data_IF_399527414736
#
_entry.id   IF_399527414736
#
_cell.length_a   1.000
_cell.length_b   1.000
_cell.length_c   1.000
_cell.angle_alpha   90.00
_cell.angle_beta   90.00
_cell.angle_gamma   90.00
#
_symmetry.space_group_name_H-M   'P 1'
#
loop_
_entity.id
_entity.type
_entity.pdbx_description
1 polymer ?
#
# COMPACT_ATOMS: atom_id res chain seq x y z
N UNK A 1 9.45 15.27 42.00
CA UNK A 1 10.22 16.04 41.25
C UNK A 1 9.88 15.34 39.67
N UNK A 2 10.30 14.40 39.30
CA UNK A 2 10.05 13.84 38.03
C UNK A 2 8.42 13.54 37.24
N UNK A 3 7.80 13.10 38.29
CA UNK A 3 6.12 12.38 38.23
C UNK A 3 5.84 14.21 37.84
N UNK A 4 6.20 15.10 38.76
CA UNK A 4 5.35 16.95 38.71
C UNK A 4 6.21 17.66 37.53
N UNK A 5 7.62 17.53 36.85
CA UNK A 5 7.71 18.01 35.87
C UNK A 5 7.37 17.16 34.73
N UNK A 6 6.40 15.91 34.25
CA UNK A 6 6.19 15.81 33.45
C UNK A 6 4.53 16.23 32.83
N UNK A 7 3.91 16.37 34.79
CA UNK A 7 2.45 16.88 34.62
C UNK A 7 2.71 18.24 34.11
N UNK A 8 3.58 18.96 34.50
CA UNK A 8 3.86 20.27 34.30
C UNK A 8 4.57 20.27 32.59
N UNK A 9 4.56 19.42 32.34
CA UNK A 9 5.09 19.14 30.62
C UNK A 9 3.93 19.38 29.53
N UNK A 10 3.14 18.29 30.27
CA UNK A 10 1.71 18.02 29.42
C UNK A 10 0.79 19.36 29.92
N UNK A 11 1.21 20.21 31.11
CA UNK A 11 -0.08 21.44 31.01
C UNK A 11 0.54 22.68 30.33
N UNK A 12 2.08 22.44 30.21
CA UNK A 12 2.45 23.88 28.80
C UNK A 12 2.26 23.34 27.93
N UNK A 13 1.95 22.07 27.72
CA UNK A 13 1.97 21.40 26.23
C UNK A 13 0.56 22.03 25.69
N UNK A 14 -0.62 21.58 26.79
CA UNK A 14 -1.96 22.31 26.41
C UNK A 14 -2.14 23.78 26.27
N UNK A 15 -1.35 23.97 27.35
CA UNK A 15 -1.53 25.69 26.89
C UNK A 15 -0.76 26.06 25.74
N UNK A 16 -0.01 25.39 25.30
CA UNK A 16 0.97 25.65 23.89
C UNK A 16 -0.60 25.41 22.82
N UNK A 17 -1.61 24.34 22.97
CA UNK A 17 -2.05 24.33 22.10
C UNK A 17 -3.19 24.94 21.82
N UNK A 18 -3.83 25.49 23.01
CA UNK A 18 -4.72 26.24 23.15
C UNK A 18 -4.29 27.95 22.72
N UNK A 19 -3.02 28.00 22.73
CA UNK A 19 -2.53 29.41 22.69
C UNK A 19 -2.41 30.36 21.35
N UNK A 20 -3.19 31.27 20.79
CA UNK A 20 -2.79 31.74 19.66
C UNK A 20 -1.90 32.95 19.45
N UNK A 21 -1.49 33.75 20.49
CA UNK A 21 -0.78 35.02 20.84
C UNK A 21 0.69 34.80 20.63
N UNK A 22 1.45 34.84 19.52
CA UNK A 22 2.74 34.22 18.88
C UNK A 22 3.73 35.01 19.96
N UNK A 23 3.79 35.71 20.82
CA UNK A 23 4.75 36.31 22.08
C UNK A 23 4.15 35.22 23.04
N UNK A 24 3.30 35.08 23.58
CA UNK A 24 3.30 33.89 24.16
C UNK A 24 3.51 32.80 24.57
N UNK A 25 3.31 32.05 22.72
CA UNK A 25 3.52 31.06 22.11
C UNK A 25 5.62 31.00 22.60
N UNK A 26 5.99 31.66 22.61
CA UNK A 26 7.45 31.90 22.77
C UNK A 26 7.88 31.88 23.75
N UNK A 27 6.92 32.41 24.91
CA UNK A 27 7.12 31.88 26.12
C UNK A 27 6.82 30.64 26.51
N UNK A 28 5.50 30.28 25.83
CA UNK A 28 5.59 28.62 26.59
C UNK A 28 6.36 27.96 26.22
N UNK A 29 6.99 27.76 24.89
CA UNK A 29 8.14 27.42 23.82
C UNK A 29 9.60 27.25 25.23
N UNK A 30 10.02 28.19 25.78
CA UNK A 30 11.04 28.40 26.21
C UNK A 30 10.69 27.83 27.64
N UNK A 31 9.35 27.88 27.97
CA UNK A 31 9.03 27.13 29.68
C UNK A 31 9.41 25.46 28.72
N UNK A 32 8.88 25.45 28.19
CA UNK A 32 8.93 23.46 27.81
C UNK A 32 10.06 23.20 27.15
N UNK A 33 11.18 24.20 27.19
CA UNK A 33 12.60 23.96 26.50
C UNK A 33 13.13 23.85 27.53
N UNK A 34 13.20 24.62 28.65
CA UNK A 34 13.46 24.44 30.07
C UNK A 34 12.84 23.55 30.81
N UNK A 35 11.70 22.77 30.83
CA UNK A 35 11.38 21.48 31.78
C UNK A 35 12.19 20.59 30.86
N UNK A 36 12.44 20.08 29.19
CA UNK A 36 12.96 19.37 28.39
C UNK A 36 14.44 19.00 29.72
N UNK A 37 15.04 20.40 29.43
CA UNK A 37 16.05 20.36 30.08
C UNK A 37 16.16 19.42 31.06
N UNK A 38 15.49 19.78 32.68
CA UNK A 38 15.36 18.96 33.41
C UNK A 38 14.89 18.18 33.61
N UNK A 39 13.92 17.33 32.92
CA UNK A 39 13.55 15.79 32.38
C UNK A 39 14.45 15.12 32.29
N UNK A 40 15.57 15.69 31.61
CA UNK A 40 16.48 14.52 30.58
C UNK A 40 17.76 14.69 31.74
N UNK A 41 17.99 15.68 33.17
CA UNK A 41 18.75 15.39 33.93
C UNK A 41 18.49 14.07 34.92
N UNK A 42 17.30 14.66 35.06
CA UNK A 42 16.09 13.73 36.09
C UNK A 42 16.66 12.31 35.95
N UNK A 43 15.79 11.76 34.61
CA UNK A 43 15.71 10.67 34.44
C UNK A 43 16.19 10.32 32.61
N UNK A 44 17.48 10.47 31.88
CA UNK A 44 17.80 9.99 30.86
C UNK A 44 16.54 8.54 30.05
N UNK A 45 16.48 7.79 31.02
CA UNK A 45 15.72 6.55 29.94
C UNK A 45 14.46 6.96 29.63
N UNK A 46 13.82 7.85 30.85
CA UNK A 46 12.38 8.17 30.51
C UNK A 46 12.14 9.19 29.59
N UNK A 47 13.03 9.79 29.86
CA UNK A 47 13.14 11.40 28.86
C UNK A 47 12.72 11.07 27.33
N UNK A 48 13.03 10.59 26.48
CA UNK A 48 12.65 10.20 25.02
C UNK A 48 10.97 9.77 24.79
N UNK A 49 10.39 8.70 25.73
CA UNK A 49 8.73 8.23 25.85
C UNK A 49 7.88 9.51 26.34
N UNK A 50 8.69 10.31 27.01
CA UNK A 50 8.20 11.68 27.46
C UNK A 50 8.16 12.32 26.31
N UNK A 51 8.77 12.38 25.73
CA UNK A 51 9.09 13.73 24.71
C UNK A 51 8.07 12.91 23.65
N UNK A 52 8.34 12.03 23.08
CA UNK A 52 7.59 11.26 22.18
C UNK A 52 6.17 11.45 22.93
N UNK A 53 5.11 10.67 23.87
CA UNK A 53 4.00 10.92 24.11
C UNK A 53 3.71 12.29 24.78
N UNK A 54 4.33 12.68 25.16
CA UNK A 54 3.77 14.14 26.14
C UNK A 54 4.05 15.19 25.35
N UNK A 55 4.94 15.13 24.51
CA UNK A 55 4.93 16.72 23.53
C UNK A 55 4.68 16.23 22.51
N UNK A 56 5.39 15.15 21.72
CA UNK A 56 5.59 15.01 19.97
C UNK A 56 3.46 15.07 19.75
N UNK A 57 3.50 13.79 20.59
CA UNK A 57 1.81 13.43 19.88
C UNK A 57 0.76 14.21 20.34
N UNK A 58 0.72 14.86 21.36
CA UNK A 58 -0.25 15.85 21.69
C UNK A 58 -0.43 17.22 20.30
N UNK A 59 1.25 17.72 20.03
CA UNK A 59 1.39 19.04 19.01
C UNK A 59 1.18 18.36 17.54
N UNK A 60 1.32 17.07 17.24
CA UNK A 60 1.17 16.16 16.35
C UNK A 60 -0.32 16.08 15.88
N UNK A 61 -1.45 15.39 16.60
CA UNK A 61 -2.84 15.72 16.76
C UNK A 61 -3.28 17.26 16.58
N UNK A 62 -2.80 17.89 17.57
CA UNK A 62 -2.78 19.66 17.06
C UNK A 62 -2.98 19.87 15.79
N UNK A 63 -1.48 20.00 14.93
CA UNK A 63 -1.45 19.98 13.57
C UNK A 63 -2.23 19.34 12.87
N UNK A 64 -2.64 17.84 12.78
CA UNK A 64 -3.69 17.32 12.05
C UNK A 64 -5.12 17.79 12.22
N UNK A 65 -5.49 18.09 13.23
CA UNK A 65 -6.90 18.81 13.76
C UNK A 65 -6.60 20.59 12.93
N UNK A 66 -5.57 21.00 12.59
CA UNK A 66 -5.41 22.25 12.41
C UNK A 66 -5.84 22.18 10.76
N UNK A 67 -5.28 20.74 9.58
CA UNK A 67 -4.68 20.21 8.71
C UNK A 67 -6.25 20.11 8.19
N UNK A 68 -7.14 19.08 9.14
CA UNK A 68 -8.38 19.02 9.00
C UNK A 68 -9.21 20.13 8.88
N UNK A 69 -9.64 21.01 9.53
CA UNK A 69 -10.58 22.23 9.29
C UNK A 69 -9.79 23.25 8.31
N UNK A 70 -8.83 22.85 8.06
CA UNK A 70 -8.15 23.91 6.97
C UNK A 70 -9.13 23.32 5.27
N UNK A 71 -8.70 22.12 5.20
CA UNK A 71 -9.77 21.54 3.94
C UNK A 71 -11.31 21.59 3.96
N UNK A 72 -11.89 22.08 5.15
CA UNK A 72 -13.23 22.68 5.17
C UNK A 72 -13.30 24.52 5.26
N UNK A 73 -12.28 24.74 5.13
CA UNK A 73 -12.79 26.33 6.02
C UNK A 73 -13.08 27.57 4.47
N UNK A 74 -13.14 28.61 4.34
CA UNK A 74 -12.75 30.11 3.53
C UNK A 74 -11.63 30.63 3.62
N UNK A 75 -11.38 31.53 2.87
CA UNK A 75 -10.11 32.30 2.61
C UNK A 75 -9.11 33.20 3.78
N UNK A 76 -10.02 33.64 4.62
CA UNK A 76 -9.50 34.61 5.90
C UNK A 76 -8.61 33.37 7.40
N UNK A 77 -9.49 32.27 7.19
CA UNK A 77 -9.46 31.60 7.97
C UNK A 77 -7.92 30.67 7.76
N UNK A 78 -7.36 30.53 7.00
CA UNK A 78 -5.87 30.36 6.11
C UNK A 78 -4.67 30.54 6.46
N UNK A 79 -5.05 32.37 6.52
CA UNK A 79 -3.33 32.57 7.19
C UNK A 79 -3.24 32.26 8.55
N UNK A 80 -4.23 31.94 9.60
CA UNK A 80 -4.01 31.80 10.43
C UNK A 80 -3.52 30.66 11.38
N UNK A 81 -4.39 29.91 10.08
CA UNK A 81 -4.42 28.25 10.46
C UNK A 81 -2.89 28.19 10.12
N UNK A 82 -2.64 28.51 9.02
CA UNK A 82 -0.90 28.37 8.09
C UNK A 82 0.41 28.77 9.30
N UNK A 83 0.10 29.90 10.14
CA UNK A 83 1.31 30.45 10.65
C UNK A 83 1.10 29.43 12.11
N UNK A 84 -0.25 28.81 12.91
CA UNK A 84 0.29 28.24 14.20
C UNK A 84 0.50 26.87 14.06
N UNK A 85 0.76 26.36 12.79
CA UNK A 85 0.60 25.36 11.82
C UNK A 85 2.13 25.22 12.01
N UNK A 86 2.80 26.13 11.12
CA UNK A 86 3.79 26.22 10.96
C UNK A 86 4.91 26.25 11.87
N UNK A 87 4.40 27.54 12.72
CA UNK A 87 5.33 27.86 14.22
C UNK A 87 5.23 26.53 15.19
N UNK A 88 4.12 25.66 15.11
CA UNK A 88 4.70 24.11 15.80
C UNK A 88 5.44 22.93 15.10
N UNK A 89 5.08 23.43 14.01
CA UNK A 89 6.13 22.31 12.70
C UNK A 89 7.61 23.09 13.45
N UNK A 90 7.73 24.01 13.36
CA UNK A 90 9.36 24.62 13.30
C UNK A 90 9.28 24.16 15.34
N UNK A 91 8.57 24.71 15.63
CA UNK A 91 8.97 24.33 17.23
C UNK A 91 9.36 22.94 17.54
N UNK A 92 8.68 21.82 17.09
CA UNK A 92 8.93 20.14 16.99
C UNK A 92 9.97 19.98 16.19
N UNK A 93 10.77 20.59 15.28
CA UNK A 93 11.77 20.48 14.45
C UNK A 93 12.89 20.69 15.42
N UNK A 94 12.70 22.45 16.22
CA UNK A 94 13.85 22.49 17.16
C UNK A 94 14.26 21.41 17.97
N UNK A 95 12.62 21.00 19.23
CA UNK A 95 13.23 20.29 19.65
C UNK A 95 13.98 18.76 19.60
N UNK A 96 13.56 18.30 18.34
CA UNK A 96 13.70 17.33 17.79
C UNK A 96 15.53 17.38 17.58
N UNK A 97 15.64 18.58 16.70
CA UNK A 97 16.93 19.08 16.85
C UNK A 97 17.99 19.07 18.25
N UNK A 98 17.48 19.19 18.80
CA UNK A 98 18.16 20.06 20.09
C UNK A 98 18.29 18.39 20.72
N UNK A 99 17.85 17.40 20.77
CA UNK A 99 17.43 16.51 21.35
C UNK A 99 18.10 15.06 20.42
N UNK A 100 18.61 15.18 19.16
CA UNK A 100 18.62 14.39 18.49
C UNK A 100 20.26 13.60 18.73
N UNK A 101 21.02 13.77 19.47
CA UNK A 101 21.95 13.17 19.73
C UNK A 101 21.57 11.99 21.15
N UNK A 102 20.60 12.58 22.07
CA UNK A 102 20.28 11.68 22.90
C UNK A 102 18.73 10.67 22.15
N UNK A 103 18.49 10.84 21.20
CA UNK A 103 17.26 10.20 19.40
C UNK A 103 18.50 9.37 19.34
N UNK A 104 19.55 9.65 18.96
CA UNK A 104 20.55 8.96 18.35
C UNK A 104 20.79 7.97 19.43
N UNK A 105 21.29 7.36 20.40
CA UNK A 105 20.96 6.61 21.66
C UNK A 105 19.75 6.10 21.76
N UNK A 106 18.78 6.33 21.28
CA UNK A 106 17.42 5.71 21.21
C UNK A 106 17.06 4.54 19.99
N UNK A 107 18.35 4.05 19.65
CA UNK A 107 18.41 2.84 19.72
C UNK A 107 17.58 1.87 20.08
N UNK A 108 17.48 2.12 21.37
CA UNK A 108 16.63 1.08 22.34
C UNK A 108 14.69 0.88 21.49
N UNK A 109 14.70 1.29 20.25
CA UNK A 109 13.91 -0.02 20.05
C UNK A 109 14.50 -1.80 19.92
N UNK A 110 15.60 -1.95 20.81
CA UNK A 110 16.23 -3.10 21.09
C UNK A 110 16.78 -3.18 22.48
N UNK A 111 15.63 -2.64 23.60
CA UNK A 111 16.05 -3.34 24.49
C UNK A 111 15.15 -4.54 24.75
N UNK A 112 16.40 -5.44 25.08
CA UNK A 112 16.44 -6.94 24.68
C UNK A 112 14.62 -7.36 25.49
N UNK A 113 13.49 -6.85 25.88
CA UNK A 113 12.50 -6.64 26.42
C UNK A 113 10.77 -6.36 25.97
N UNK A 114 11.68 -5.65 24.50
CA UNK A 114 10.65 -5.93 23.74
C UNK A 114 10.45 -6.92 22.91
N UNK A 115 11.58 -7.48 22.75
CA UNK A 115 12.14 -8.84 21.73
C UNK A 115 11.21 -10.44 22.23
N UNK A 116 9.82 -10.09 22.90
CA UNK A 116 9.07 -11.46 22.79
C UNK A 116 8.09 -11.58 21.57
N UNK A 117 8.69 -12.58 21.54
CA UNK A 117 8.72 -13.08 19.69
C UNK A 117 7.50 -12.76 19.16
N UNK A 118 7.29 -12.23 18.56
CA UNK A 118 5.98 -12.04 17.43
C UNK A 118 6.65 -10.86 16.56
N UNK A 119 6.65 -11.11 15.00
CA UNK A 119 6.22 -10.32 14.19
C UNK A 119 6.78 -8.89 14.32
N UNK A 120 8.15 -9.21 15.18
CA UNK A 120 8.82 -7.17 15.28
C UNK A 120 8.67 -6.39 14.11
N UNK A 121 9.23 -7.29 12.78
CA UNK A 121 9.53 -6.39 11.71
C UNK A 121 8.01 -6.06 10.84
N UNK A 122 7.12 -6.67 11.36
CA UNK A 122 5.73 -6.59 10.57
C UNK A 122 5.66 -4.73 11.60
N UNK A 123 5.59 -4.55 12.70
CA UNK A 123 5.46 -3.49 13.46
C UNK A 123 6.91 -3.22 13.66
N UNK A 124 7.86 -2.49 13.16
CA UNK A 124 8.61 -2.13 13.55
C UNK A 124 9.41 -1.00 14.65
N UNK A 125 7.49 -0.17 14.70
CA UNK A 125 7.58 0.47 15.92
C UNK A 125 6.35 0.56 17.25
N UNK A 126 6.05 1.10 18.32
CA UNK A 126 5.06 1.09 18.82
C UNK A 126 4.11 1.90 18.12
N UNK A 127 2.90 1.68 17.99
CA UNK A 127 1.93 2.28 17.32
C UNK A 127 2.05 4.23 18.36
N UNK A 128 1.43 4.41 16.87
CA UNK A 128 2.46 6.18 17.06
C UNK A 128 3.23 6.58 17.16
N UNK A 129 4.13 5.80 17.07
CA UNK A 129 5.52 6.18 16.79
C UNK A 129 5.91 7.42 15.50
N UNK A 130 6.67 8.73 15.73
CA UNK A 130 6.92 9.56 14.85
C UNK A 130 7.49 9.21 13.54
N UNK A 131 7.41 8.09 13.08
CA UNK A 131 8.50 7.56 11.89
C UNK A 131 9.25 8.23 11.13
N UNK A 132 8.15 9.43 10.62
CA UNK A 132 8.93 10.62 9.88
C UNK A 132 10.17 11.31 10.11
N UNK A 133 10.25 10.84 11.26
CA UNK A 133 12.03 11.97 12.02
C UNK A 133 12.68 10.67 12.13
N UNK A 134 12.43 9.53 11.67
CA UNK A 134 13.50 8.83 11.80
C UNK A 134 14.11 8.83 9.76
N UNK A 135 16.01 9.42 10.40
CA UNK A 135 16.57 8.99 8.94
C UNK A 135 16.39 7.67 8.16
N UNK A 136 16.18 7.86 7.06
CA UNK A 136 16.15 6.85 5.85
C UNK A 136 17.05 5.80 6.31
N UNK A 137 17.96 5.89 6.32
CA UNK A 137 19.56 5.18 7.01
C UNK A 137 19.43 4.87 8.63
N UNK A 138 18.89 5.20 9.09
CA UNK A 138 18.48 4.66 10.77
C UNK A 138 17.02 3.55 10.80
N UNK A 139 16.30 3.96 9.63
CA UNK A 139 15.08 3.08 9.55
C UNK A 139 15.70 1.98 8.67
N UNK A 140 16.55 2.00 7.77
CA UNK A 140 16.63 0.55 6.96
C UNK A 140 17.43 -0.32 7.97
N UNK A 141 18.56 0.64 8.81
CA UNK A 141 19.15 -0.08 9.85
C UNK A 141 18.34 -0.73 10.49
N UNK A 142 17.28 -0.32 11.22
CA UNK A 142 16.73 -1.09 12.53
C UNK A 142 15.84 -1.85 11.44
N UNK A 143 15.33 -2.24 10.34
CA UNK A 143 14.50 -2.99 9.49
C UNK A 143 15.58 -4.42 8.96
N UNK A 144 16.95 -4.25 9.21
CA UNK A 144 18.27 -4.88 8.92
C UNK A 144 18.49 -5.87 10.42
N UNK A 145 17.83 -5.34 11.15
CA UNK A 145 18.12 -6.00 12.03
C UNK A 145 17.20 -6.71 12.86
N UNK A 146 16.03 -6.38 12.33
CA UNK A 146 15.02 -6.89 12.85
C UNK A 146 14.22 -8.04 12.01
N UNK A 147 15.02 -7.68 10.32
CA UNK A 147 15.13 -9.23 9.42
C UNK A 147 16.10 -9.89 9.83
N UNK A 148 17.21 -10.05 10.10
CA UNK A 148 17.87 -10.77 10.68
C UNK A 148 17.57 -11.45 11.85
N UNK A 149 17.42 -10.87 13.03
CA UNK A 149 16.81 -11.40 14.43
C UNK A 149 15.81 -12.19 13.88
N UNK A 150 14.92 -11.78 13.24
CA UNK A 150 13.55 -13.14 12.46
C UNK A 150 13.94 -14.36 11.83
N UNK A 151 15.20 -14.30 11.27
CA UNK A 151 15.82 -15.20 10.22
C UNK A 151 16.59 -16.48 11.50
N UNK A 152 17.35 -15.56 12.18
CA UNK A 152 17.82 -16.27 13.44
C UNK A 152 17.12 -16.87 13.71
N UNK A 153 16.02 -16.52 14.63
CA UNK A 153 14.80 -17.31 15.41
C UNK A 153 14.44 -18.41 14.32
N UNK A 154 13.93 -18.49 13.43
CA UNK A 154 13.75 -19.63 12.55
C UNK A 154 14.57 -20.93 11.98
N UNK A 155 16.18 -20.67 12.41
CA UNK A 155 16.98 -21.35 11.91
C UNK A 155 17.42 -22.45 13.70
N UNK A 156 17.24 -21.27 14.66
CA UNK A 156 16.95 -21.98 15.67
C UNK A 156 16.01 -22.67 16.03
N UNK A 157 14.96 -22.45 15.56
CA UNK A 157 12.83 -23.31 15.94
C UNK A 157 13.58 -24.77 14.80
N UNK A 158 14.10 -24.29 13.78
CA UNK A 158 14.43 -25.66 13.17
C UNK A 158 15.00 -26.93 13.62
N UNK A 159 15.75 -26.37 14.87
CA UNK A 159 16.33 -27.30 15.25
C UNK A 159 15.89 -28.15 16.54
N UNK A 160 14.79 -27.43 17.40
CA UNK A 160 14.44 -26.74 18.29
C UNK A 160 12.90 -27.54 18.54
N UNK A 161 12.37 -27.52 16.96
CA UNK A 161 10.93 -27.70 17.06
C UNK A 161 10.45 -28.70 16.39
N UNK A 162 9.33 -29.58 16.88
CA UNK A 162 9.19 -30.79 16.42
C UNK A 162 8.44 -30.02 14.87
N UNK A 163 8.89 -30.83 13.79
CA UNK A 163 8.58 -29.96 12.01
C UNK A 163 7.51 -29.63 12.25
N UNK A 164 6.20 -30.23 12.55
CA UNK A 164 5.06 -29.26 12.32
C UNK A 164 4.45 -28.21 12.85
N UNK A 165 4.90 -28.19 13.97
CA UNK A 165 5.00 -27.32 15.07
C UNK A 165 5.93 -25.95 14.46
N UNK A 166 6.93 -26.57 13.17
CA UNK A 166 8.06 -24.87 12.52
C UNK A 166 7.12 -24.78 11.85
N UNK A 167 6.42 -26.14 10.72
CA UNK A 167 6.29 -25.85 9.47
C UNK A 167 4.82 -24.26 9.42
N UNK A 168 4.06 -24.89 10.87
CA UNK A 168 2.87 -24.35 10.76
C UNK A 168 3.35 -22.54 11.11
N UNK A 169 4.54 -22.71 12.01
CA UNK A 169 4.79 -21.36 12.67
C UNK A 169 5.24 -20.59 11.58
N UNK A 170 6.49 -21.18 10.67
CA UNK A 170 7.46 -20.60 9.74
C UNK A 170 5.97 -19.91 8.03
N UNK A 171 4.94 -20.83 8.43
CA UNK A 171 4.16 -20.59 7.28
C UNK A 171 2.90 -19.38 7.78
N UNK A 172 2.44 -19.47 9.19
CA UNK A 172 1.93 -18.19 9.57
C UNK A 172 2.58 -17.02 9.40
N UNK A 173 3.97 -17.02 9.85
CA UNK A 173 4.92 -15.32 9.68
C UNK A 173 4.90 -14.75 8.30
N UNK A 174 5.08 -16.22 7.36
CA UNK A 174 5.00 -15.94 6.20
C UNK A 174 3.54 -14.73 5.60
N UNK A 175 2.74 -15.53 6.25
CA UNK A 175 1.53 -14.63 5.30
C UNK A 175 1.21 -13.52 6.63
N UNK A 176 1.60 -13.73 7.51
CA UNK A 176 1.36 -12.50 7.60
C UNK A 176 2.74 -11.39 7.30
N UNK A 177 3.44 -11.38 7.07
CA UNK A 177 4.66 -10.81 6.22
C UNK A 177 3.29 -10.36 4.70
N UNK A 178 2.77 -11.00 4.05
CA UNK A 178 2.07 -10.74 2.94
C UNK A 178 1.04 -10.10 3.12
N UNK A 179 0.60 -10.21 3.94
CA UNK A 179 -0.74 -9.53 4.32
C UNK A 179 -0.07 -8.29 4.74
N UNK A 180 0.80 -7.75 5.59
CA UNK A 180 1.50 -6.62 6.01
C UNK A 180 2.21 -5.68 4.45
N UNK A 181 2.57 -6.66 3.85
CA UNK A 181 3.03 -5.92 1.89
C UNK A 181 1.83 -5.10 1.33
N UNK A 182 0.76 -5.97 1.47
CA UNK A 182 -0.34 -5.30 0.67
C UNK A 182 -1.14 -4.95 1.22
N UNK A 183 -0.79 -4.68 2.76
CA UNK A 183 -1.28 -3.26 3.60
C UNK A 183 -0.39 -1.70 3.47
N UNK A 184 0.67 -1.99 3.09
CA UNK A 184 1.84 -1.05 3.03
C UNK A 184 1.38 -0.71 1.25
N UNK A 185 1.02 -1.78 0.32
CA UNK A 185 0.73 -1.43 -0.90
C UNK A 185 -0.09 -0.43 -1.29
N UNK A 186 -1.46 -0.45 -0.41
CA UNK A 186 -2.57 0.34 -0.10
C UNK A 186 -2.17 1.90 0.54
N UNK A 187 -1.12 1.86 1.56
CA UNK A 187 -1.13 3.02 1.98
C UNK A 187 0.35 3.65 1.39
N UNK A 188 1.31 3.25 0.26
CA UNK A 188 1.86 3.95 -0.63
C UNK A 188 0.81 4.03 -1.87
N UNK A 189 -0.33 3.80 -2.11
CA UNK A 189 -1.31 4.01 -3.22
C UNK A 189 -1.66 5.61 -2.61
N UNK A 190 -2.32 5.19 -1.28
CA UNK A 190 -3.16 6.69 -0.81
C UNK A 190 -2.02 7.71 -0.75
N UNK A 191 -0.65 7.93 -0.29
CA UNK A 191 0.13 8.42 0.17
C UNK A 191 1.03 9.34 -1.44
N UNK A 192 1.59 8.81 -2.40
CA UNK A 192 2.44 8.96 -3.24
C UNK A 192 1.49 10.45 -4.02
N UNK A 193 0.08 10.03 -4.75
CA UNK A 193 -1.26 11.32 -4.93
C UNK A 193 -0.91 12.60 -3.76
N UNK A 194 -0.36 12.21 -3.00
CA UNK A 194 -0.83 13.19 -1.60
C UNK A 194 0.77 13.83 -1.54
N UNK A 195 1.79 13.14 -1.43
CA UNK A 195 3.06 13.94 -2.28
C UNK A 195 3.18 14.85 -3.40
N UNK A 196 3.01 13.78 -4.73
CA UNK A 196 3.00 14.97 -5.62
C UNK A 196 2.64 15.73 -5.73
N UNK A 197 1.16 16.03 -5.40
CA UNK A 197 -0.27 17.13 -5.27
C UNK A 197 1.16 18.55 -3.92
N UNK A 198 1.37 18.28 -3.06
CA UNK A 198 2.05 19.16 -2.30
C UNK A 198 3.69 19.29 -2.97
N UNK A 199 4.53 18.62 -3.70
CA UNK A 199 5.47 18.67 -4.31
C UNK A 199 5.06 20.19 -5.20
N UNK A 200 4.09 19.81 -5.85
CA UNK A 200 3.88 21.00 -6.93
C UNK A 200 3.88 22.20 -6.28
N UNK A 201 3.41 22.14 -5.14
CA UNK A 201 2.92 23.44 -4.25
C UNK A 201 3.70 23.97 -3.51
N UNK A 202 4.88 23.03 -3.24
CA UNK A 202 5.89 23.73 -2.13
C UNK A 202 7.07 24.10 -3.55
N UNK A 203 6.64 23.93 -4.87
CA UNK A 203 7.65 24.71 -5.43
C UNK A 203 7.53 26.12 -6.21
N UNK A 204 6.24 26.17 -5.44
CA UNK A 204 5.33 27.45 -5.64
C UNK A 204 5.65 28.27 -4.82
N UNK A 205 4.92 27.87 -3.33
CA UNK A 205 4.79 28.36 -2.14
C UNK A 205 5.79 27.98 -1.27
N UNK A 206 6.68 28.49 -0.68
CA UNK A 206 7.19 28.39 0.58
C UNK A 206 6.95 27.67 1.75
N UNK A 207 5.70 27.67 2.07
CA UNK A 207 4.72 27.55 3.16
C UNK A 207 4.65 25.73 3.58
N UNK A 208 4.60 25.22 2.11
CA UNK A 208 4.14 23.90 1.72
C UNK A 208 5.50 23.09 1.93
N UNK A 209 6.64 24.05 1.65
CA UNK A 209 7.56 22.75 1.57
C UNK A 209 7.76 21.76 3.01
N UNK A 210 7.26 21.94 4.27
CA UNK A 210 7.09 21.35 5.63
C UNK A 210 6.23 20.51 5.33
N UNK A 211 5.09 20.46 4.91
CA UNK A 211 4.39 19.80 4.91
C UNK A 211 4.49 18.22 3.43
N UNK A 212 5.07 18.77 2.42
CA UNK A 212 5.71 18.08 1.70
C UNK A 212 6.59 17.14 1.73
N UNK A 213 7.64 17.72 2.80
CA UNK A 213 9.13 16.75 3.48
C UNK A 213 8.52 15.58 4.52
N UNK A 214 7.44 16.22 4.99
CA UNK A 214 6.76 15.53 6.08
C UNK A 214 6.26 13.83 5.31
N UNK A 215 5.34 14.20 4.40
CA UNK A 215 4.48 13.14 3.67
C UNK A 215 5.35 12.43 2.62
N UNK A 216 6.96 13.26 2.07
CA UNK A 216 7.95 12.40 1.42
C UNK A 216 8.55 11.46 2.23
N UNK A 217 8.87 11.74 3.26
CA UNK A 217 9.60 10.74 4.57
C UNK A 217 8.55 9.62 4.82
N UNK A 218 7.40 9.74 5.21
CA UNK A 218 6.28 8.86 5.32
C UNK A 218 6.57 8.22 4.30
N UNK A 219 6.44 8.13 2.67
CA UNK A 219 6.62 7.58 1.52
C UNK A 219 7.71 7.17 1.31
N UNK A 220 9.14 7.51 2.01
CA UNK A 220 10.25 6.82 1.85
C UNK A 220 10.25 5.59 2.82
N UNK A 221 9.56 5.70 4.06
CA UNK A 221 9.23 4.78 5.27
C UNK A 221 8.51 3.56 4.85
N UNK A 222 7.82 3.67 4.35
CA UNK A 222 6.62 2.72 3.52
C UNK A 222 7.11 1.98 2.25
N UNK A 223 7.48 2.17 1.49
CA UNK A 223 8.74 1.74 0.76
C UNK A 223 9.94 0.86 1.16
N UNK A 224 10.62 1.62 1.95
CA UNK A 224 11.07 0.90 2.35
C UNK A 224 11.20 -0.21 3.46
N UNK A 225 10.07 -0.33 4.09
CA UNK A 225 8.96 -0.99 4.42
C UNK A 225 9.32 -2.68 4.27
N UNK A 226 8.56 -1.93 2.90
CA UNK A 226 8.12 -2.75 2.33
C UNK A 226 9.24 -3.73 1.25
N UNK A 227 9.86 -3.11 0.85
CA UNK A 227 11.54 -3.63 0.63
C UNK A 227 12.23 -4.60 0.98
N UNK A 228 11.98 -4.41 2.26
CA UNK A 228 12.48 -4.99 3.60
C UNK A 228 11.94 -6.24 3.87
N UNK A 229 10.75 -6.27 3.85
CA UNK A 229 10.00 -7.48 3.46
C UNK A 229 9.81 -8.54 2.69
N UNK A 230 9.92 -7.75 1.51
CA UNK A 230 9.86 -8.49 0.76
C UNK A 230 11.35 -9.44 0.17
N UNK A 231 12.34 -8.50 0.86
CA UNK A 231 13.86 -9.36 1.16
C UNK A 231 13.89 -10.51 2.11
N UNK A 232 13.27 -9.81 3.58
CA UNK A 232 13.18 -11.10 3.95
C UNK A 232 12.63 -12.49 3.59
N UNK A 233 11.25 -11.81 2.98
CA UNK A 233 10.46 -13.25 1.81
C UNK A 233 11.22 -14.21 1.69
N UNK A 234 11.94 -13.39 0.61
CA UNK A 234 12.75 -14.08 -0.07
C UNK A 234 14.09 -15.07 0.65
N UNK A 235 14.83 -14.20 1.09
CA UNK A 235 15.73 -14.78 2.49
C UNK A 235 15.09 -16.12 3.22
N UNK A 236 13.85 -15.98 3.87
CA UNK A 236 13.11 -17.36 4.38
C UNK A 236 12.45 -18.13 3.48
N UNK A 237 12.56 -17.80 2.14
CA UNK A 237 12.16 -18.94 0.67
C UNK A 237 13.34 -19.55 0.76
N UNK A 238 14.71 -18.86 0.52
CA UNK A 238 16.07 -19.87 0.20
C UNK A 238 16.25 -20.77 1.47
N UNK A 239 16.11 -20.14 2.36
CA UNK A 239 16.61 -20.67 3.46
C UNK A 239 15.99 -21.90 4.34
N UNK A 240 14.54 -21.85 3.92
CA UNK A 240 13.69 -23.15 4.55
C UNK A 240 12.48 -24.08 3.25
N UNK A 241 13.10 -25.10 3.31
CA UNK A 241 12.50 -26.31 1.72
C UNK A 241 10.91 -26.07 2.63
N UNK A 242 10.62 -25.85 3.39
CA UNK A 242 9.03 -26.73 3.40
C UNK A 242 8.42 -25.13 2.88
N UNK A 243 9.19 -23.87 2.64
CA UNK A 243 8.83 -22.91 2.51
C UNK A 243 8.85 -22.80 0.71
N UNK A 244 9.25 -23.49 0.36
CA UNK A 244 9.36 -24.33 -1.48
C UNK A 244 7.98 -25.25 -1.49
N UNK A 245 7.99 -25.87 -1.19
CA UNK A 245 6.91 -26.68 -1.50
C UNK A 245 5.30 -25.28 -1.49
N UNK A 246 5.56 -24.51 -0.95
CA UNK A 246 4.70 -23.44 -1.17
C UNK A 246 4.72 -22.68 -2.31
N UNK A 247 5.82 -22.79 -3.62
CA UNK A 247 5.75 -22.26 -4.55
C UNK A 247 4.21 -23.09 -4.92
N UNK A 248 3.77 -23.78 -5.40
CA UNK A 248 2.41 -24.05 -5.29
C UNK A 248 1.40 -24.45 -4.73
N UNK A 249 1.11 -23.24 -4.71
CA UNK A 249 -0.61 -22.36 -4.68
C UNK A 249 -0.43 -20.56 -4.59
N UNK A 250 0.46 -20.33 -5.30
CA UNK A 250 -0.53 -18.72 -5.90
C UNK A 250 -2.38 -19.60 -6.47
N UNK A 251 -3.27 -19.15 -5.23
CA UNK A 251 -4.66 -19.27 -5.44
C UNK A 251 -5.10 -18.93 -6.72
N UNK A 252 -4.96 -19.97 -7.50
CA UNK A 252 -4.96 -19.79 -8.97
C UNK A 252 -6.25 -18.66 -9.02
N UNK A 253 -5.52 -17.34 -9.53
CA UNK A 253 -5.59 -16.23 -9.69
C UNK A 253 -7.39 -16.31 -9.92
N UNK A 254 -8.44 -15.91 -9.60
CA UNK A 254 -9.78 -15.94 -10.01
C UNK A 254 -10.06 -15.37 -11.38
N UNK A 255 -10.42 -15.87 -12.46
CA UNK A 255 -10.38 -15.55 -13.90
C UNK A 255 -11.97 -14.56 -13.70
N UNK A 256 -12.08 -13.75 -15.15
CA UNK A 256 -13.47 -12.77 -15.22
C UNK A 256 -14.33 -13.52 -15.47
N UNK A 257 -14.41 -14.94 -15.18
CA UNK A 257 -15.56 -16.00 -15.00
C UNK A 257 -16.28 -16.40 -13.97
N UNK A 258 -15.34 -16.21 -12.59
CA UNK A 258 -15.50 -16.23 -11.46
C UNK A 258 -14.73 -17.49 -10.81
N UNK A 259 -13.88 -18.15 -11.77
CA UNK A 259 -13.37 -19.72 -11.48
C UNK A 259 -12.19 -19.81 -10.75
N UNK A 260 -11.56 -20.65 -10.39
CA UNK A 260 -9.63 -21.04 -10.19
C UNK A 260 -9.40 -22.21 -10.97
N UNK A 261 -9.94 -22.35 -11.84
CA UNK A 261 -9.28 -23.85 -12.45
C UNK A 261 -8.68 -23.40 -13.34
N UNK A 262 -7.57 -23.64 -13.77
CA UNK A 262 -6.29 -23.78 -14.88
C UNK A 262 -7.01 -24.63 -16.05
N UNK A 263 -6.80 -25.91 -15.71
CA UNK A 263 -7.41 -27.31 -16.70
C UNK A 263 -8.54 -26.70 -17.58
N UNK A 264 -10.04 -26.19 -16.95
CA UNK A 264 -10.51 -25.78 -17.59
C UNK A 264 -10.18 -24.76 -18.75
N UNK A 265 -9.34 -23.70 -18.02
CA UNK A 265 -9.08 -22.88 -19.37
C UNK A 265 -8.22 -23.34 -20.51
N UNK A 266 -7.24 -24.40 -20.38
CA UNK A 266 -6.79 -25.08 -21.29
C UNK A 266 -7.84 -25.31 -23.01
N UNK A 267 -9.09 -25.74 -21.96
CA UNK A 267 -9.87 -25.97 -23.18
C UNK A 267 -10.50 -24.96 -23.53
N UNK A 268 -10.97 -23.88 -23.01
CA UNK A 268 -11.51 -22.31 -23.26
C UNK A 268 -10.26 -22.07 -24.21
N UNK A 269 -8.81 -21.86 -23.99
CA UNK A 269 -7.57 -21.78 -24.70
C UNK A 269 -8.05 -22.42 -26.29
N UNK A 270 -7.98 -23.84 -26.41
CA UNK A 270 -7.93 -24.22 -27.75
C UNK A 270 -9.39 -23.90 -28.35
N UNK A 271 -10.71 -23.60 -27.55
CA UNK A 271 -11.70 -23.13 -28.27
C UNK A 271 -11.15 -21.23 -28.98
N UNK A 272 -10.49 -20.84 -28.79
CA UNK A 272 -10.29 -19.71 -28.82
C UNK A 272 -9.23 -19.52 -29.61
N UNK A 273 -8.81 -20.58 -29.62
CA UNK A 273 -7.27 -20.30 -30.52
C UNK A 273 -7.80 -19.81 -32.33
N UNK A 274 -8.82 -20.15 -32.98
CA UNK A 274 -9.38 -19.72 -33.90
C UNK A 274 -8.87 -18.80 -33.91
N UNK A 275 -9.47 -17.50 -32.91
CA UNK A 275 -9.30 -16.40 -33.49
C UNK A 275 -8.46 -15.64 -32.23
N UNK A 276 -6.99 -16.30 -32.55
CA UNK A 276 -5.80 -15.78 -31.72
C UNK A 276 -5.13 -15.78 -32.55
N UNK A 277 -3.92 -14.69 -32.63
CA UNK A 277 -3.35 -14.72 -33.86
C UNK A 277 -1.86 -15.79 -33.28
N UNK A 278 -1.35 -16.11 -34.33
CA UNK A 278 -0.16 -17.08 -34.43
C UNK A 278 0.84 -16.94 -33.77
N UNK A 279 1.24 -15.92 -32.75
CA UNK A 279 2.26 -15.79 -31.55
C UNK A 279 1.09 -15.76 -30.10
N UNK A 280 0.49 -15.87 -29.75
CA UNK A 280 -0.38 -16.39 -28.49
C UNK A 280 -0.67 -17.32 -28.03
N UNK A 281 0.77 -16.99 -26.97
CA UNK A 281 0.16 -18.37 -26.09
C UNK A 281 -0.99 -18.08 -24.93
N UNK A 282 -0.88 -19.97 -24.70
CA UNK A 282 -1.97 -19.64 -23.81
C UNK A 282 -1.82 -18.92 -22.57
N UNK A 283 -0.82 -18.51 -21.87
CA UNK A 283 -0.47 -17.99 -20.37
C UNK A 283 -1.14 -16.58 -21.02
N UNK A 284 -0.60 -15.99 -21.91
CA UNK A 284 -0.53 -14.87 -22.66
C UNK A 284 -2.26 -14.39 -22.49
N UNK A 285 -3.26 -15.96 -23.22
CA UNK A 285 -4.65 -15.32 -22.87
C UNK A 285 -5.27 -15.76 -21.41
N UNK A 286 -4.31 -16.03 -20.68
CA UNK A 286 -5.06 -16.48 -19.01
C UNK A 286 -4.87 -15.33 -18.66
N UNK A 287 -3.50 -14.51 -18.63
CA UNK A 287 -3.13 -13.72 -18.00
C UNK A 287 -4.06 -12.19 -18.30
N UNK A 288 -4.64 -11.96 -19.45
CA UNK A 288 -5.65 -11.49 -19.94
C UNK A 288 -7.11 -11.49 -19.36
N UNK A 289 -7.53 -12.98 -18.83
CA UNK A 289 -8.56 -13.34 -18.16
C UNK A 289 -8.43 -13.58 -16.94
N UNK A 290 -7.34 -13.31 -16.14
CA UNK A 290 -7.40 -12.66 -14.48
C UNK A 290 -8.16 -11.62 -14.26
N UNK A 291 -9.04 -11.82 -12.82
CA UNK A 291 -9.87 -10.70 -12.17
C UNK A 291 -8.79 -10.05 -11.62
N UNK A 292 -9.02 -8.95 -11.44
CA UNK A 292 -7.97 -7.57 -11.00
C UNK A 292 -6.84 -7.82 -11.41
N UNK A 293 -6.42 -8.49 -12.75
CA UNK A 293 -5.07 -7.54 -13.38
C UNK A 293 -5.58 -5.93 -13.67
N UNK A 294 -4.27 -5.03 -12.94
CA UNK A 294 -4.53 -3.79 -13.34
C UNK A 294 -3.58 -3.37 -14.94
N UNK A 295 -4.89 -3.55 -15.95
CA UNK A 295 -4.24 -3.43 -17.19
C UNK A 295 -3.62 -3.94 -17.75
N UNK A 296 -3.48 -5.75 -18.57
CA UNK A 296 -2.44 -6.13 -19.27
C UNK A 296 -1.94 -5.03 -20.13
N UNK A 297 -0.33 -5.32 -19.89
CA UNK A 297 1.13 -5.23 -20.38
C UNK A 297 0.54 -4.95 -21.87
N UNK A 298 0.50 -5.66 -22.34
CA UNK A 298 -0.01 -5.99 -24.56
C UNK A 298 -1.63 -6.67 -24.10
N UNK A 299 -1.68 -5.60 -25.03
CA UNK A 299 -3.43 -6.06 -26.07
C UNK A 299 -3.04 -7.76 -26.67
N UNK A 300 -3.89 -8.55 -26.69
CA UNK A 300 -4.09 -9.82 -27.83
C UNK A 300 -4.98 -9.29 -28.73
N UNK A 301 -4.71 -9.36 -29.80
CA UNK A 301 -4.98 -9.24 -31.33
C UNK A 301 -5.65 -10.39 -31.53
N UNK A 302 -7.44 -10.47 -31.55
CA UNK A 302 -7.98 -11.20 -32.56
C UNK A 302 -8.03 -11.15 -33.76
N UNK A 303 -8.00 -12.05 -34.44
CA UNK A 303 -8.00 -12.65 -35.88
C UNK A 303 -8.82 -13.19 -36.60
N UNK A 304 -9.42 -13.49 -37.46
CA UNK A 304 -10.03 -14.57 -38.17
C UNK A 304 -11.25 -14.47 -37.94
N UNK A 305 -12.07 -13.06 -37.61
CA UNK A 305 -13.60 -12.59 -37.14
C UNK A 305 -13.57 -11.30 -37.97
N UNK A 306 -15.14 -10.95 -38.04
CA UNK A 306 -15.85 -10.15 -38.10
C UNK A 306 -16.10 -9.32 -36.97
N UNK A 307 -16.23 -7.71 -37.65
CA UNK A 307 -16.66 -6.82 -36.12
C UNK A 307 -17.93 -7.89 -35.83
N UNK A 308 -18.84 -8.19 -36.57
CA UNK A 308 -20.44 -9.05 -35.89
C UNK A 308 -19.93 -10.11 -35.29
N UNK A 309 -18.75 -11.01 -35.53
CA UNK A 309 -18.20 -12.10 -35.14
C UNK A 309 -17.43 -11.53 -33.54
N UNK A 310 -17.19 -10.64 -33.30
CA UNK A 310 -16.64 -10.57 -32.03
C UNK A 310 -18.03 -10.21 -31.50
N UNK A 311 -18.77 -9.14 -31.99
CA UNK A 311 -19.28 -8.46 -31.01
C UNK A 311 -20.59 -9.74 -30.80
N UNK A 312 -21.07 -10.57 -31.38
CA UNK A 312 -21.67 -11.73 -30.94
C UNK A 312 -21.04 -12.47 -29.80
N UNK A 313 -19.54 -12.85 -30.12
CA UNK A 313 -18.55 -13.52 -29.04
C UNK A 313 -18.92 -12.78 -27.51
N UNK A 314 -18.54 -11.80 -27.40
CA UNK A 314 -18.61 -10.75 -26.87
C UNK A 314 -19.94 -10.39 -25.91
N UNK A 315 -21.16 -10.34 -26.61
CA UNK A 315 -22.40 -10.53 -25.75
C UNK A 315 -22.76 -11.71 -24.99
N UNK A 316 -22.54 -13.23 -25.64
CA UNK A 316 -22.75 -14.23 -25.24
C UNK A 316 -21.55 -14.41 -24.06
N UNK A 317 -20.69 -13.79 -23.89
CA UNK A 317 -19.69 -13.77 -22.74
C UNK A 317 -20.35 -12.56 -21.83
N UNK A 318 -21.24 -12.15 -21.85
CA UNK A 318 -21.65 -10.73 -21.05
C UNK A 318 -21.68 -11.62 -19.96
N UNK A 319 -22.72 -12.48 -19.60
CA UNK A 319 -23.49 -12.44 -18.40
C UNK A 319 -22.83 -13.26 -17.48
N UNK A 320 -21.44 -14.18 -18.22
CA UNK A 320 -20.67 -15.38 -17.31
C UNK A 320 -19.20 -14.65 -17.07
N UNK A 321 -19.51 -13.02 -17.33
CA UNK A 321 -18.34 -12.24 -16.27
C UNK A 321 -18.78 -12.32 -15.00
N UNK A 322 -17.78 -12.09 -14.29
CA UNK A 322 -18.08 -11.78 -12.67
C UNK A 322 -17.65 -9.87 -12.75
N UNK A 323 -17.68 -9.40 -13.72
CA UNK A 323 -17.47 -7.87 -14.26
C UNK A 323 -18.26 -7.29 -13.64
N UNK A 324 -18.33 -6.12 -13.16
CA UNK A 324 -19.86 -4.92 -13.56
C UNK A 324 -20.19 -4.73 -14.69
N UNK A 325 -21.34 -4.95 -15.09
CA UNK A 325 -21.64 -4.58 -16.22
C UNK A 325 -21.34 -2.93 -16.70
N UNK A 326 -21.13 -2.03 -16.18
CA UNK A 326 -20.56 -0.86 -16.53
C UNK A 326 -18.98 -0.73 -17.46
N UNK A 327 -18.41 -1.80 -16.58
CA UNK A 327 -16.86 -1.90 -17.33
C UNK A 327 -16.27 -2.83 -18.07
N UNK A 328 -17.98 -3.38 -18.47
CA UNK A 328 -17.61 -5.04 -19.19
C UNK A 328 -17.10 -4.56 -20.80
N UNK A 329 -17.56 -3.54 -21.64
CA UNK A 329 -17.39 -2.61 -22.84
C UNK A 329 -15.93 -2.32 -22.66
N UNK A 330 -15.30 -1.24 -21.50
CA UNK A 330 -14.01 -0.95 -21.06
C UNK A 330 -12.79 -2.11 -21.15
N UNK A 331 -13.40 -3.46 -20.38
CA UNK A 331 -12.11 -4.34 -20.23
C UNK A 331 -12.14 -4.70 -21.58
N UNK A 332 -12.72 -5.53 -22.59
CA UNK A 332 -12.76 -5.64 -24.08
C UNK A 332 -11.39 -4.55 -24.42
N UNK A 333 -11.81 -3.37 -24.55
CA UNK A 333 -11.17 -2.45 -25.37
C UNK A 333 -10.00 -2.53 -24.08
N UNK A 334 -9.85 -2.50 -23.28
CA UNK A 334 -8.37 -2.18 -22.94
C UNK A 334 -7.14 -3.37 -23.17
N UNK A 335 -7.92 -4.55 -23.48
CA UNK A 335 -7.19 -6.21 -23.57
C UNK A 335 -7.07 -6.62 -24.90
N UNK A 336 -8.03 -6.21 -25.92
CA UNK A 336 -7.87 -6.55 -27.13
C UNK A 336 -7.59 -5.62 -28.22
N UNK A 337 -7.31 -6.05 -29.91
CA UNK A 337 -7.10 -5.46 -30.89
C UNK A 337 -7.79 -6.29 -31.34
N UNK A 338 -8.80 -5.97 -32.54
CA UNK A 338 -9.75 -6.64 -33.28
C UNK A 338 -9.31 -6.29 -34.96
N UNK A 339 -8.85 -7.31 -35.03
CA UNK A 339 -7.72 -7.20 -36.58
C UNK A 339 -6.86 -6.33 -36.61
N UNK A 340 -6.32 -6.16 -35.32
CA UNK A 340 -4.98 -5.13 -35.93
C UNK A 340 -5.70 -3.64 -35.16
N UNK A 341 -7.00 -3.55 -34.88
CA UNK A 341 -7.58 -1.95 -35.05
C UNK A 341 -7.84 -1.77 -33.61
N UNK A 342 -7.61 -0.97 -32.60
CA UNK A 342 -7.79 -0.15 -31.70
C UNK A 342 -9.54 0.07 -31.37
N UNK A 343 -10.27 -0.68 -30.87
CA UNK A 343 -11.56 0.11 -30.14
C UNK A 343 -11.78 0.55 -28.98
N UNK A 344 -12.09 1.79 -28.65
CA UNK A 344 -12.33 1.94 -27.26
C UNK A 344 -13.90 1.56 -27.04
N UNK A 345 -14.31 2.21 -25.49
CA UNK A 345 -15.32 1.80 -24.81
C UNK A 345 -16.36 1.89 -25.48
N UNK A 346 -16.59 3.26 -26.35
CA UNK A 346 -18.03 3.27 -26.98
C UNK A 346 -18.31 2.49 -28.32
N UNK A 347 -16.61 2.05 -29.47
CA UNK A 347 -17.03 1.44 -30.09
C UNK A 347 -17.48 0.51 -30.11
N UNK A 348 -17.05 -0.31 -28.60
CA UNK A 348 -17.28 -1.89 -28.31
C UNK A 348 -18.79 -2.12 -27.67
N UNK A 349 -19.15 -0.82 -27.03
CA UNK A 349 -20.86 -0.94 -26.58
C UNK A 349 -21.31 -1.08 -28.23
N UNK A 350 -21.42 0.08 -28.91
CA UNK A 350 -22.00 -0.03 -30.53
C UNK A 350 -22.02 -1.14 -30.95
N UNK A 351 -20.69 -1.42 -31.19
CA UNK A 351 -21.13 -2.84 -31.92
C UNK A 351 -21.74 -3.80 -31.39
N UNK A 352 -21.70 -4.49 -30.27
CA UNK A 352 -22.65 -5.47 -29.44
C UNK A 352 -23.82 -4.87 -29.64
N UNK A 353 -24.49 -3.45 -29.43
CA UNK A 353 -25.69 -2.90 -29.66
C UNK A 353 -26.14 -3.50 -30.95
N UNK A 354 -25.28 -3.44 -32.02
CA UNK A 354 -25.85 -2.82 -33.36
C UNK A 354 -25.85 -4.95 -34.04
N UNK A 355 -24.98 -6.10 -32.92
CA UNK A 355 -25.20 -7.16 -33.81
C UNK A 355 -26.89 -7.43 -33.16
N UNK A 356 -27.15 -6.86 -32.07
CA UNK A 356 -28.76 -7.30 -31.36
C UNK A 356 -29.61 -7.21 -32.43
N UNK A 357 -29.32 -6.02 -32.34
CA UNK A 357 -30.60 -5.03 -33.23
C UNK A 357 -31.44 -5.52 -34.63
N UNK A 358 -29.63 -5.22 -35.45
CA UNK A 358 -29.71 -5.62 -37.06
C UNK A 358 -29.52 -6.70 -37.07
N UNK A 359 -30.89 -7.63 -37.92
CA UNK A 359 -31.48 -8.67 -38.30
C UNK A 359 -30.10 -9.49 -39.69
N UNK A 360 -29.54 -7.85 -40.55
CA UNK A 360 -28.96 -8.35 -41.28
C UNK A 360 -27.20 -8.51 -40.69
N UNK A 361 -26.86 -8.14 -39.51
CA UNK A 361 -25.04 -8.01 -38.79
C UNK A 361 -25.49 -9.21 -38.48
N UNK A 362 -25.48 -10.59 -38.58
CA UNK A 362 -25.53 -11.65 -37.91
C UNK A 362 -24.22 -11.92 -38.19
N UNK A 363 -23.30 -12.49 -36.78
CA UNK A 363 -21.78 -13.57 -36.96
C UNK A 363 -22.55 -14.20 -37.76
N UNK A 364 -21.21 -14.28 -38.71
CA UNK A 364 -20.46 -15.71 -39.39
C UNK A 364 -20.32 -17.15 -38.65
N UNK A 365 -19.71 -16.76 -37.40
CA UNK A 365 -18.87 -17.87 -36.61
C UNK A 365 -19.60 -18.28 -35.54
N UNK A 366 -21.33 -18.24 -35.74
CA UNK A 366 -21.91 -18.25 -34.79
C UNK A 366 -21.60 -19.82 -34.37
N UNK A 367 -21.39 -21.69 -34.64
CA UNK A 367 -21.15 -22.22 -34.35
C UNK A 367 -20.15 -22.39 -33.37
N UNK A 368 -18.73 -21.84 -33.78
CA UNK A 368 -17.60 -21.48 -32.62
C UNK A 368 -17.98 -21.20 -31.80
N UNK A 369 -18.63 -19.24 -32.30
CA UNK A 369 -18.92 -18.99 -30.70
C UNK A 369 -19.56 -19.35 -29.79
N UNK A 370 -21.05 -20.44 -29.95
CA UNK A 370 -21.15 -21.30 -29.50
C UNK A 370 -20.71 -22.23 -28.86
N UNK A 371 -19.59 -22.51 -29.20
CA UNK A 371 -18.81 -23.84 -28.38
C UNK A 371 -17.83 -23.41 -27.56
N UNK A 372 -17.47 -22.17 -27.80
CA UNK A 372 -16.58 -21.45 -26.72
C UNK A 372 -17.35 -20.94 -25.50
N UNK A 373 -18.80 -20.66 -25.73
CA UNK A 373 -19.73 -20.35 -24.95
C UNK A 373 -20.12 -21.48 -24.10
N UNK A 374 -20.12 -23.10 -24.61
CA UNK A 374 -20.80 -24.11 -24.17
C UNK A 374 -19.36 -24.63 -22.99
N UNK A 375 -17.83 -24.25 -23.36
CA UNK A 375 -17.04 -24.79 -22.64
C UNK A 375 -16.88 -23.65 -21.35
N UNK A 376 -17.16 -22.67 -21.20
CA UNK A 376 -16.88 -21.79 -20.34
C UNK A 376 -18.37 -22.28 -19.28
N UNK A 377 -19.54 -22.34 -19.76
CA UNK A 377 -20.69 -22.66 -19.38
C UNK A 377 -20.65 -24.31 -18.63
N UNK A 378 -19.62 -25.05 -19.21
CA UNK A 378 -18.99 -26.82 -18.46
C UNK A 378 -18.05 -26.22 -17.42
N UNK A 379 -17.55 -25.11 -16.79
CA UNK A 379 -16.68 -24.62 -15.84
C UNK A 379 -17.60 -24.57 -14.33
N UNK A 380 -19.34 -24.10 -14.76
CA UNK A 380 -20.00 -24.62 -13.76
C UNK A 380 -20.86 -25.89 -13.42
N UNK A 381 -20.36 -26.56 -13.91
CA UNK A 381 -21.21 -28.24 -13.98
C UNK A 381 -19.95 -28.95 -13.03
#
# INVERSE_FOLDING_TARGET
MFKENVAKLTGLVDKYIKEKDSETLKVVEKQIESLLCDLIIEDENLFIPIILEKLLKPLRSHVLEINKKYLSGRSRYKNRVDEKSRITNSFMKSVLNVYQRQMKNYDFCLDSKYVEHKNTIIKPYPENFPIEFISEDSFKNILNALAKAELKYYKEKLETLEMDKFNAKIFLSVNDIKDKIQELNNDIFETAPKVNKLEKKANQEEDYIDSWFLENQILIHLNTHKNALEELLSQLRASFYVLKSLEESESIPVNVFGHKDYESFEDFYEEMEFFLGEYVTMDELINVFILNNNKPQKRINLVNGTLNDYAYLMRKLKSLFAIKSGDYSQWWADRFLFNGVEKNKKAISTMMSNEENDLARKSSKRTKINQIVKTIQGFHQ
#
